data_IF_612037218013
#
_entry.id   IF_612037218013
#
_cell.length_a   1.000
_cell.length_b   1.000
_cell.length_c   1.000
_cell.angle_alpha   90.00
_cell.angle_beta   90.00
_cell.angle_gamma   90.00
#
_symmetry.space_group_name_H-M   'P 1'
#
loop_
_entity.id
_entity.type
_entity.pdbx_description
1 polymer ?
#
# COMPACT_ATOMS: atom_id res chain seq x y z
N UNK A 1 9.65 -26.09 28.56
CA UNK A 1 8.61 -24.35 28.83
C UNK A 1 9.19 -23.33 27.60
N UNK A 2 8.55 -22.93 26.80
CA UNK A 2 8.96 -21.87 26.06
C UNK A 2 8.83 -20.56 26.73
N UNK A 3 9.64 -19.73 26.89
CA UNK A 3 9.62 -18.10 27.25
C UNK A 3 8.62 -17.54 26.52
N UNK A 4 7.77 -17.10 26.85
CA UNK A 4 6.92 -15.97 25.57
C UNK A 4 8.10 -14.95 25.69
N UNK A 5 8.30 -14.19 24.19
CA UNK A 5 8.90 -13.44 24.21
C UNK A 5 8.19 -12.19 23.35
N UNK A 6 8.40 -11.04 23.87
CA UNK A 6 7.65 -9.83 23.30
C UNK A 6 8.07 -8.95 22.30
N UNK A 7 7.43 -9.03 21.29
CA UNK A 7 8.08 -8.51 19.20
C UNK A 7 7.61 -7.36 19.47
N UNK A 8 7.82 -6.25 18.95
CA UNK A 8 7.04 -5.21 18.47
C UNK A 8 6.87 -5.07 17.42
N UNK A 9 5.43 -4.89 17.15
CA UNK A 9 4.91 -5.38 15.67
C UNK A 9 4.04 -3.97 15.57
N UNK A 10 4.03 -3.47 13.99
CA UNK A 10 3.29 -2.50 13.62
C UNK A 10 1.86 -2.88 13.85
N UNK A 11 0.74 -1.54 13.92
CA UNK A 11 -0.11 -1.79 14.24
C UNK A 11 -1.00 -2.37 12.77
N UNK A 12 -2.00 -3.00 13.17
CA UNK A 12 -2.79 -4.15 12.47
C UNK A 12 -2.80 -2.91 10.68
N UNK A 13 -3.93 -1.77 11.05
CA UNK A 13 -3.78 -0.97 9.96
C UNK A 13 -2.87 0.01 9.54
N UNK A 14 -0.93 -0.34 9.43
CA UNK A 14 -0.04 0.05 9.46
C UNK A 14 0.52 -0.84 8.94
N UNK A 15 0.11 -2.07 9.11
CA UNK A 15 0.81 -3.74 7.91
C UNK A 15 -0.23 -4.04 6.88
N UNK A 16 -0.99 -3.16 7.11
CA UNK A 16 -2.38 -3.39 5.93
C UNK A 16 -1.87 -2.00 4.80
N UNK A 17 -1.59 -0.85 5.49
CA UNK A 17 -1.44 0.05 5.00
C UNK A 17 0.03 -0.26 3.87
N UNK A 18 1.01 -0.74 4.72
CA UNK A 18 2.13 -1.20 3.91
C UNK A 18 2.21 -1.97 2.68
N UNK A 19 1.30 -3.36 3.24
CA UNK A 19 1.11 -4.12 2.11
C UNK A 19 0.81 -3.43 0.89
N UNK A 20 -0.21 -2.67 1.22
CA UNK A 20 -1.12 -1.77 -0.20
C UNK A 20 0.14 -1.30 -0.72
N UNK A 21 0.82 -0.59 -0.02
CA UNK A 21 2.12 0.37 -0.88
C UNK A 21 3.26 -0.68 -1.53
N UNK A 22 3.30 -1.66 -0.63
CA UNK A 22 3.95 -3.01 -1.75
C UNK A 22 3.55 -3.21 -2.78
N UNK A 23 2.12 -3.49 -3.13
CA UNK A 23 1.06 -3.83 -4.23
C UNK A 23 1.34 -2.94 -4.94
N UNK A 24 1.36 -1.54 -4.71
CA UNK A 24 1.48 -0.51 -5.73
C UNK A 24 3.13 0.32 -6.26
N UNK A 25 4.06 -0.06 -5.10
CA UNK A 25 5.33 0.51 -5.98
C UNK A 25 6.01 -0.96 -6.49
N UNK A 26 5.50 -2.03 -5.89
CA UNK A 26 6.33 -3.22 -6.19
C UNK A 26 5.46 -3.74 -7.45
N UNK A 27 4.77 -4.69 -6.89
CA UNK A 27 3.50 -5.60 -7.96
C UNK A 27 3.70 -6.97 -8.02
N UNK A 28 4.14 -7.81 -7.09
CA UNK A 28 4.74 -9.11 -6.83
C UNK A 28 3.23 -9.94 -6.94
N UNK A 29 3.46 -11.40 -7.32
CA UNK A 29 2.97 -12.39 -7.02
C UNK A 29 2.05 -11.84 -5.57
N UNK A 30 2.67 -12.42 -5.02
CA UNK A 30 2.80 -12.04 -3.49
C UNK A 30 2.14 -11.17 -3.16
N UNK A 31 2.02 -9.29 -3.33
CA UNK A 31 1.72 -8.56 -2.78
C UNK A 31 0.37 -8.81 -3.14
N UNK A 32 -0.15 -9.41 -4.42
CA UNK A 32 -1.18 -9.47 -4.62
C UNK A 32 -2.38 -10.40 -3.92
N UNK A 33 -1.68 -11.45 -3.69
CA UNK A 33 -2.37 -12.95 -2.90
C UNK A 33 -2.43 -12.29 -1.36
N UNK A 34 -1.51 -11.36 -0.68
CA UNK A 34 -1.79 -10.91 0.69
C UNK A 34 -2.55 -10.15 0.73
N UNK A 35 -2.99 -8.85 -0.52
CA UNK A 35 -4.10 -7.69 -0.25
C UNK A 35 -5.15 -8.93 -0.29
N UNK A 36 -5.35 -9.52 -1.47
CA UNK A 36 -6.53 -9.94 -1.85
C UNK A 36 -7.07 -11.11 -0.91
N UNK A 37 -6.01 -12.00 0.58
CA UNK A 37 -6.34 -12.71 1.33
C UNK A 37 -7.01 -11.32 2.46
N UNK A 38 -6.37 -10.34 2.49
CA UNK A 38 -7.02 -9.09 3.50
C UNK A 38 -7.69 -8.75 3.34
N UNK A 39 -8.11 -8.67 2.41
CA UNK A 39 -9.35 -8.13 1.93
C UNK A 39 -11.02 -8.87 1.63
N UNK A 40 -10.49 -10.00 1.59
CA UNK A 40 -11.53 -11.56 1.34
C UNK A 40 -12.05 -11.70 2.73
N UNK A 41 -11.08 -11.53 3.52
CA UNK A 41 -11.55 -11.84 5.11
C UNK A 41 -12.61 -11.12 5.81
N UNK A 42 -13.12 -9.88 5.39
CA UNK A 42 -13.81 -9.30 5.44
C UNK A 42 -14.00 -8.58 7.27
N UNK A 43 -12.96 -8.24 7.36
CA UNK A 43 -12.51 -7.62 8.49
C UNK A 43 -13.34 -6.32 8.91
N UNK A 44 -13.37 -5.87 9.80
CA UNK A 44 -14.13 -3.95 10.16
C UNK A 44 -12.94 -3.09 10.08
N UNK A 45 -12.00 -3.04 9.02
CA UNK A 45 -10.71 -2.20 9.00
C UNK A 45 -11.28 -1.10 8.35
N UNK A 46 -10.60 -0.22 8.94
CA UNK A 46 -10.58 1.60 8.43
C UNK A 46 -10.01 1.45 7.29
N UNK A 47 -10.65 1.27 6.12
CA UNK A 47 -10.09 1.39 4.89
C UNK A 47 -9.53 3.06 4.59
N UNK A 48 -9.87 3.95 4.93
CA UNK A 48 -9.81 5.12 4.76
C UNK A 48 -8.23 5.51 5.18
N UNK A 49 -8.07 4.98 7.02
CA UNK A 49 -6.91 4.72 6.98
C UNK A 49 -5.49 3.96 6.65
N UNK A 50 -5.93 3.29 5.97
CA UNK A 50 -5.21 2.10 5.03
C UNK A 50 -4.76 2.64 3.70
N UNK A 51 -5.68 3.46 3.40
CA UNK A 51 -5.33 4.08 2.21
C UNK A 51 -4.38 5.28 2.07
N UNK A 52 -4.47 6.09 3.61
CA UNK A 52 -3.61 7.11 4.05
C UNK A 52 -2.18 6.73 4.12
N UNK A 53 -2.34 5.68 4.75
CA UNK A 53 -0.80 4.99 5.40
C UNK A 53 -0.63 4.49 3.77
N UNK A 54 -1.05 3.89 3.01
CA UNK A 54 -0.80 3.43 1.20
C UNK A 54 -0.13 4.68 0.73
N UNK A 55 -0.56 5.85 0.73
CA UNK A 55 -0.52 7.33 0.08
C UNK A 55 0.71 7.69 0.58
N UNK A 56 0.97 7.64 2.30
CA UNK A 56 2.03 8.62 2.59
C UNK A 56 3.64 7.72 2.50
N UNK A 57 3.40 6.17 2.63
CA UNK A 57 4.43 5.28 2.23
C UNK A 57 4.89 5.66 0.44
N UNK A 58 3.79 5.65 -0.01
CA UNK A 58 3.78 5.86 -2.00
C UNK A 58 4.70 6.72 -2.20
N UNK A 59 4.43 7.74 -1.72
CA UNK A 59 4.97 9.20 -1.58
C UNK A 59 6.23 9.66 -1.01
N UNK A 60 6.64 9.02 -0.06
CA UNK A 60 8.33 9.16 1.00
C UNK A 60 9.02 8.49 0.07
N UNK A 61 8.43 6.89 -0.53
CA UNK A 61 9.36 5.90 -0.78
C UNK A 61 9.34 6.07 -2.70
N UNK A 62 8.58 7.02 -3.14
CA UNK A 62 8.84 7.09 -4.80
C UNK A 62 9.85 7.55 -5.28
N UNK A 63 10.95 7.50 -6.27
CA UNK A 63 11.95 8.16 -6.63
C UNK A 63 11.83 8.55 -8.00
N UNK A 64 10.28 8.73 -8.30
CA UNK A 64 9.38 9.60 -9.67
C UNK A 64 9.51 11.15 -9.10
N UNK A 65 9.97 11.88 -9.99
CA UNK A 65 9.53 13.53 -9.74
C UNK A 65 9.80 14.24 -10.75
N UNK A 66 8.17 15.51 -10.78
CA UNK A 66 7.13 15.03 -10.02
C UNK A 66 6.49 13.89 -9.62
N UNK A 67 5.83 13.47 -8.54
CA UNK A 67 4.88 12.10 -8.40
C UNK A 67 3.57 12.46 -8.84
N UNK A 68 3.60 11.10 -10.11
CA UNK A 68 2.50 11.02 -10.44
C UNK A 68 1.66 9.58 -10.18
N UNK A 69 0.76 10.07 -8.59
CA UNK A 69 0.11 9.11 -8.46
C UNK A 69 -0.89 8.39 -9.28
N UNK A 70 -1.55 8.88 -9.90
CA UNK A 70 -2.25 8.06 -10.48
C UNK A 70 -1.26 7.04 -11.46
N UNK A 71 -0.64 8.00 -11.91
CA UNK A 71 0.53 6.49 -13.09
C UNK A 71 0.92 5.49 -12.44
N UNK A 72 1.21 6.17 -10.71
CA UNK A 72 1.66 4.77 -10.04
C UNK A 72 0.73 3.76 -10.11
N UNK A 73 -0.54 3.74 -9.81
CA UNK A 73 -1.94 2.80 -9.67
C UNK A 73 -1.49 2.32 -10.94
N UNK A 74 -2.30 2.97 -12.36
CA UNK A 74 -2.14 2.45 -13.35
C UNK A 74 -1.38 1.50 -13.54
N UNK A 75 0.11 1.90 -13.28
CA UNK A 75 1.35 0.99 -13.58
C UNK A 75 0.95 -0.55 -12.73
N UNK A 76 0.93 0.33 -11.57
CA UNK A 76 0.04 -1.16 -11.11
C UNK A 76 -1.42 -2.45 -11.19
N UNK A 77 -1.71 -1.77 -12.05
CA UNK A 77 -3.09 -2.12 -12.29
C UNK A 77 -2.54 -3.35 -13.60
N UNK A 78 -1.52 -2.44 -14.76
CA UNK A 78 -1.41 -2.90 -16.01
C UNK A 78 -0.37 -3.85 -15.50
N UNK A 79 0.71 -4.17 -14.40
CA UNK A 79 1.38 -5.21 -13.72
C UNK A 79 0.77 -6.37 -13.42
N UNK A 80 -0.36 -6.10 -12.55
CA UNK A 80 -1.07 -7.08 -12.23
C UNK A 80 -2.01 -7.86 -13.53
N UNK A 81 -2.83 -7.14 -14.47
CA UNK A 81 -3.20 -7.82 -15.41
C UNK A 81 -2.03 -8.99 -16.14
N UNK A 82 -0.94 -8.74 -16.30
CA UNK A 82 0.62 -9.37 -16.88
C UNK A 82 0.73 -10.56 -16.07
N UNK A 83 0.02 -10.23 -14.57
CA UNK A 83 0.57 -11.71 -13.99
C UNK A 83 0.88 -12.90 -14.53
N UNK A 84 1.82 -13.74 -14.61
CA UNK A 84 1.22 -15.44 -14.81
C UNK A 84 1.57 -15.72 -13.93
N UNK A 85 -0.09 -16.19 -13.77
CA UNK A 85 -0.52 -17.14 -12.85
C UNK A 85 0.33 -18.33 -12.29
N UNK A 86 1.02 -18.71 -13.66
CA UNK A 86 1.98 -19.84 -13.42
C UNK A 86 2.96 -20.02 -12.69
N UNK A 87 3.17 -18.86 -12.59
CA UNK A 87 4.69 -18.43 -11.28
C UNK A 87 3.74 -18.02 -10.07
N UNK A 88 2.87 -17.41 -10.34
CA UNK A 88 1.93 -17.56 -8.75
C UNK A 88 1.75 -18.73 -8.14
N UNK A 89 1.14 -19.76 -8.92
CA UNK A 89 1.29 -21.26 -8.55
C UNK A 89 2.56 -21.69 -7.93
N UNK A 90 3.34 -21.46 -8.88
CA UNK A 90 4.95 -22.10 -8.36
C UNK A 90 5.39 -21.43 -7.67
N UNK A 91 5.16 -20.31 -6.97
CA UNK A 91 5.76 -19.37 -5.78
C UNK A 91 4.83 -20.06 -4.68
N UNK A 92 3.58 -19.52 -4.79
CA UNK A 92 2.41 -20.10 -3.68
C UNK A 92 2.46 -21.50 -2.96
N UNK A 93 2.23 -22.58 -4.27
CA UNK A 93 1.90 -24.09 -3.85
C UNK A 93 2.14 -24.49 -3.05
N UNK A 94 3.81 -24.04 -2.53
CA UNK A 94 4.58 -24.94 -1.23
C UNK A 94 4.01 -24.30 0.26
N UNK A 95 2.95 -23.11 -0.06
CA UNK A 95 2.53 -22.52 1.34
C UNK A 95 1.02 -22.76 1.34
N UNK A 96 0.51 -22.81 0.33
CA UNK A 96 -0.98 -23.05 0.31
C UNK A 96 -1.73 -24.24 0.95
N UNK A 97 -2.96 -23.97 1.77
CA UNK A 97 -3.90 -24.87 2.06
C UNK A 97 -4.31 -25.67 0.38
N UNK A 98 -3.58 -27.42 0.70
CA UNK A 98 -4.37 -28.08 -0.21
C UNK A 98 -5.76 -27.82 -1.25
N UNK A 99 -6.72 -27.24 -0.66
CA UNK A 99 -8.10 -26.95 -1.12
C UNK A 99 -8.51 -26.06 -1.94
N UNK A 100 -8.03 -24.64 -2.09
CA UNK A 100 -8.69 -23.74 -3.09
C UNK A 100 -7.82 -23.94 -4.26
N UNK A 101 -8.78 -24.86 -5.32
CA UNK A 101 -9.07 -24.06 -6.90
C UNK A 101 -9.08 -22.55 -7.02
N UNK A 102 -8.79 -21.81 -6.23
CA UNK A 102 -8.79 -20.28 -6.46
C UNK A 102 -8.11 -19.98 -8.19
N UNK A 103 -9.45 -19.35 -9.15
CA UNK A 103 -8.91 -19.29 -10.41
C UNK A 103 -7.88 -17.83 -10.17
N UNK A 104 -6.90 -17.82 -10.72
CA UNK A 104 -5.89 -16.69 -10.28
C UNK A 104 -6.12 -16.13 -11.04
N UNK A 105 -6.74 -15.73 -12.16
CA UNK A 105 -7.48 -14.08 -13.03
C UNK A 105 -8.77 -13.70 -12.11
N UNK A 106 -9.60 -14.30 -11.31
CA UNK A 106 -9.96 -13.84 -10.33
C UNK A 106 -9.54 -13.25 -9.02
N UNK A 107 -8.55 -13.28 -8.61
CA UNK A 107 -8.04 -13.04 -7.67
C UNK A 107 -7.34 -11.51 -8.40
N UNK A 108 -6.59 -11.55 -9.52
CA UNK A 108 -6.29 -10.00 -10.22
C UNK A 108 -7.15 -8.98 -10.35
N UNK A 109 -8.40 -9.47 -10.62
CA UNK A 109 -9.55 -8.94 -10.94
C UNK A 109 -10.20 -8.12 -9.54
N UNK A 110 -9.94 -9.04 -8.74
CA UNK A 110 -10.80 -8.79 -7.43
C UNK A 110 -9.80 -7.76 -6.77
N UNK A 111 -8.75 -7.87 -6.79
CA UNK A 111 -7.32 -7.10 -6.57
C UNK A 111 -7.49 -5.35 -7.31
N UNK A 112 -7.39 -5.22 -8.51
CA UNK A 112 -7.93 -4.13 -9.22
C UNK A 112 -9.38 -3.26 -8.84
N UNK A 113 -10.17 -4.59 -8.46
CA UNK A 113 -11.60 -3.45 -7.99
C UNK A 113 -11.23 -3.17 -6.85
N UNK A 114 -10.75 -4.08 -6.24
CA UNK A 114 -9.95 -3.14 -4.51
C UNK A 114 -9.43 -2.00 -4.76
N UNK A 115 -8.11 -2.19 -5.53
CA UNK A 115 -7.19 -0.98 -5.70
C UNK A 115 -8.29 0.31 -6.48
N UNK A 116 -8.86 -0.05 -7.23
CA UNK A 116 -9.77 1.07 -7.92
C UNK A 116 -10.71 1.92 -6.88
N UNK A 117 -10.99 0.75 -6.04
CA UNK A 117 -12.19 1.61 -4.86
C UNK A 117 -11.68 2.48 -3.45
N UNK A 118 -10.57 1.74 -3.53
CA UNK A 118 -9.67 2.42 -2.44
C UNK A 118 -8.94 3.89 -3.28
N UNK A 119 -8.62 4.19 -4.35
CA UNK A 119 -8.04 4.91 -4.93
C UNK A 119 -9.15 6.02 -5.61
N UNK A 120 -9.73 6.45 -4.70
CA UNK A 120 -10.60 7.39 -5.20
C UNK A 120 -10.28 8.28 -4.33
N UNK A 121 -9.08 9.46 -4.66
CA UNK A 121 -8.55 10.51 -4.28
C UNK A 121 -9.66 11.74 -3.96
N UNK A 122 -9.77 12.27 -2.54
CA UNK A 122 -10.24 13.39 -2.11
C UNK A 122 -9.48 14.79 -2.85
N UNK A 123 -10.29 15.57 -2.10
CA UNK A 123 -9.74 16.76 -2.66
C UNK A 123 -8.13 17.31 -1.86
N UNK A 124 -8.22 17.03 -0.36
CA UNK A 124 -7.35 17.13 0.71
C UNK A 124 -6.21 16.01 0.02
N UNK A 125 -6.48 14.80 -0.34
CA UNK A 125 -5.44 13.94 -0.44
C UNK A 125 -4.98 14.02 -2.08
N UNK A 126 -5.24 15.03 -3.07
CA UNK A 126 -4.68 15.57 -4.13
C UNK A 126 -3.37 16.57 -3.33
N UNK A 127 -3.96 17.54 -2.92
CA UNK A 127 -3.50 18.75 -2.11
C UNK A 127 -2.42 18.21 -1.51
N UNK A 128 -2.29 16.99 -0.62
CA UNK A 128 -0.95 16.73 -0.10
C UNK A 128 -0.27 16.06 -0.86
N UNK A 129 -0.70 15.42 -2.14
CA UNK A 129 0.84 15.11 -2.99
C UNK A 129 1.22 16.46 -3.77
N UNK A 130 0.25 16.83 -4.38
CA UNK A 130 0.80 18.38 -4.80
C UNK A 130 1.59 19.31 -3.74
N UNK A 131 1.53 19.17 -2.90
CA UNK A 131 2.52 20.00 -1.57
C UNK A 131 3.83 19.41 -1.60
N UNK A 132 3.32 18.03 -1.88
CA UNK A 132 4.85 17.25 -1.82
C UNK A 132 5.43 17.21 -2.66
N UNK A 133 4.76 17.52 -3.95
CA UNK A 133 6.01 17.51 -5.19
C UNK A 133 6.28 19.08 -5.12
N UNK A 134 5.94 19.40 -4.36
CA UNK A 134 6.55 21.79 -4.39
C UNK A 134 7.62 21.21 -2.89
N UNK A 135 7.73 20.39 -2.47
CA UNK A 135 8.83 20.30 -1.15
C UNK A 135 7.80 20.59 0.19
N UNK A 136 6.55 20.59 -0.19
CA UNK A 136 6.12 21.01 1.05
C UNK A 136 5.54 19.78 1.95
N UNK A 137 5.48 19.29 2.65
CA UNK A 137 5.33 18.19 3.92
C UNK A 137 4.33 18.55 4.64
N UNK A 138 2.98 18.38 3.99
CA UNK A 138 2.04 18.66 5.17
C UNK A 138 1.21 17.32 5.38
N UNK A 139 1.46 16.44 5.95
CA UNK A 139 0.62 15.25 6.82
C UNK A 139 -0.58 15.13 6.95
N UNK A 140 -1.07 16.45 7.83
CA UNK A 140 -2.49 16.58 8.32
C UNK A 140 -3.22 16.37 6.79
N UNK A 141 -3.10 17.22 5.99
CA UNK A 141 -3.48 16.65 5.01
C UNK A 141 -4.57 15.12 4.95
N UNK A 142 -3.62 14.33 4.67
CA UNK A 142 -4.14 12.97 5.02
C UNK A 142 -4.23 12.57 6.67
N UNK A 143 -3.91 13.15 7.56
CA UNK A 143 -3.82 12.26 8.93
C UNK A 143 -4.68 13.05 10.35
N UNK A 144 -4.96 14.30 9.84
CA UNK A 144 -5.91 15.58 10.69
C UNK A 144 -6.99 14.88 11.67
N UNK A 145 -7.98 13.26 11.45
CA UNK A 145 -8.58 13.11 12.21
C UNK A 145 -7.98 11.98 12.39
N UNK A 146 -6.76 11.25 12.81
CA UNK A 146 -5.94 10.10 13.21
C UNK A 146 -5.12 11.08 14.54
N UNK A 147 -5.13 10.06 15.69
CA UNK A 147 -4.31 10.43 16.50
C UNK A 147 -2.92 9.33 16.05
N UNK A 148 -2.26 10.32 15.50
CA UNK A 148 -0.67 9.44 14.86
C UNK A 148 0.40 10.30 15.87
N UNK A 149 1.75 10.09 16.00
CA UNK A 149 2.42 10.51 16.93
C UNK A 149 3.66 10.37 15.50
N UNK A 150 4.56 12.10 15.89
CA UNK A 150 5.84 11.90 14.84
C UNK A 150 5.61 11.73 13.80
N UNK A 151 4.55 11.94 12.97
CA UNK A 151 4.25 11.95 11.48
C UNK A 151 4.97 13.18 10.84
N UNK A 152 4.87 14.17 11.24
CA UNK A 152 5.42 15.27 11.15
C UNK A 152 7.32 15.27 11.29
N UNK A 153 7.81 14.37 11.96
CA UNK A 153 9.35 14.65 11.80
C UNK A 153 9.56 13.16 11.31
N UNK A 154 8.90 12.11 10.52
CA UNK A 154 9.18 11.58 10.00
C UNK A 154 10.75 10.90 9.43
N UNK A 155 11.67 10.43 9.85
CA UNK A 155 12.79 10.55 9.36
C UNK A 155 13.35 10.31 8.14
N UNK A 156 12.31 9.51 7.22
CA UNK A 156 12.18 9.23 5.73
C UNK A 156 11.67 10.18 5.07
N UNK A 157 10.67 11.09 5.36
CA UNK A 157 10.20 12.18 5.11
C UNK A 157 10.70 13.34 5.12
N UNK A 158 11.53 14.03 6.32
CA UNK A 158 12.40 14.95 6.38
C UNK A 158 13.42 14.75 5.30
N UNK A 159 13.92 13.77 5.14
CA UNK A 159 15.04 12.91 4.30
C UNK A 159 14.67 13.15 2.47
N UNK A 160 13.60 12.83 2.60
CA UNK A 160 13.11 12.68 1.29
C UNK A 160 12.44 14.50 0.92
N UNK A 161 12.18 15.40 1.56
CA UNK A 161 11.93 16.94 1.33
C UNK A 161 13.29 17.52 1.20
N UNK A 162 14.57 17.11 1.51
CA UNK A 162 15.70 17.75 1.44
C UNK A 162 16.18 17.47 0.19
N UNK A 163 15.73 16.04 -0.33
CA UNK A 163 16.35 15.43 -1.44
C UNK A 163 15.37 16.15 -2.58
N UNK A 164 13.93 16.98 -2.45
CA UNK A 164 13.16 17.72 -3.05
C UNK A 164 13.78 19.26 -3.29
N UNK A 165 14.17 19.53 -2.09
CA UNK A 165 14.33 21.28 -1.77
C UNK A 165 16.35 21.64 -2.81
N UNK A 166 17.22 20.56 -3.05
CA UNK A 166 18.30 20.38 -3.51
C UNK A 166 18.17 19.81 -5.03
#
# INVERSE_FOLDING_TARGET
MYENFFINVLCEVELIGTKVNALITRTTPRDVYDVYNLFKLKKDYDVNLIKKIAMFYITIGSDDRPIDFNNCIIKAINKIKKINFKTLKQTLIPVLKKSEKIVAEEIADNVIEIITAIFKLTKEERDYIDNFNKGIYEPNLLFKEYKINDISTHPMAIWKMNCILN
#
